data_IF_707200261375
#
_entry.id   IF_707200261375
#
_cell.length_a   1.000
_cell.length_b   1.000
_cell.length_c   1.000
_cell.angle_alpha   90.00
_cell.angle_beta   90.00
_cell.angle_gamma   90.00
#
_symmetry.space_group_name_H-M   'P 1'
#
loop_
_entity.id
_entity.type
_entity.pdbx_description
1 polymer ?
#
# COMPACT_ATOMS: atom_id res chain seq x y z
N UNK A 1 -10.60 14.15 15.24
CA UNK A 1 -9.11 13.64 15.24
C UNK A 1 -8.43 14.36 14.45
N UNK A 2 -7.40 15.12 14.78
CA UNK A 2 -6.75 15.86 13.69
C UNK A 2 -5.68 14.99 13.42
N UNK A 3 -5.24 15.25 11.87
CA UNK A 3 -4.10 14.69 10.93
C UNK A 3 -2.71 15.73 11.06
N UNK A 4 -1.61 15.40 11.42
CA UNK A 4 -0.71 16.05 11.08
C UNK A 4 0.62 15.53 10.30
N UNK A 5 0.64 16.14 9.09
CA UNK A 5 1.39 16.22 7.87
C UNK A 5 2.53 16.63 7.79
N UNK A 6 3.81 15.81 8.40
CA UNK A 6 4.91 16.50 8.54
C UNK A 6 5.96 16.33 7.19
N UNK A 7 6.44 17.25 6.57
CA UNK A 7 7.18 16.85 5.51
C UNK A 7 8.70 17.25 5.90
N UNK A 8 9.89 16.08 5.69
CA UNK A 8 11.66 16.67 6.25
C UNK A 8 11.29 16.76 8.07
N UNK A 9 11.14 15.32 8.40
CA UNK A 9 10.96 15.31 9.63
C UNK A 9 12.52 14.74 10.04
N UNK A 10 13.83 14.97 9.23
CA UNK A 10 15.09 14.74 9.40
C UNK A 10 15.85 15.73 10.17
N UNK A 11 16.67 15.49 10.77
CA UNK A 11 17.74 16.11 11.27
C UNK A 11 18.66 16.68 10.39
N UNK A 12 18.60 17.93 9.92
CA UNK A 12 19.17 18.44 8.93
C UNK A 12 21.11 18.79 8.87
N UNK A 13 21.34 19.01 7.62
CA UNK A 13 22.87 19.41 7.96
C UNK A 13 23.28 19.77 9.19
N UNK A 14 24.65 19.36 10.13
CA UNK A 14 25.33 19.75 11.20
C UNK A 14 25.07 21.24 11.16
N UNK A 15 24.74 21.84 12.41
CA UNK A 15 24.59 23.39 12.07
C UNK A 15 26.20 23.51 13.13
N UNK A 16 27.43 23.95 12.62
CA UNK A 16 28.54 24.16 13.33
C UNK A 16 28.66 25.72 14.14
N UNK A 17 27.21 26.74 14.11
CA UNK A 17 27.29 27.73 14.73
C UNK A 17 27.24 27.62 16.41
N UNK A 18 27.95 28.00 17.25
CA UNK A 18 28.15 28.01 18.55
C UNK A 18 26.89 29.13 18.97
N UNK A 19 26.38 29.98 18.55
CA UNK A 19 25.45 31.28 18.53
C UNK A 19 23.79 30.79 18.13
N UNK A 20 23.75 29.67 17.66
CA UNK A 20 21.85 30.03 17.34
C UNK A 20 21.42 28.89 18.47
N UNK A 21 20.06 29.31 18.90
CA UNK A 21 19.53 28.43 19.74
C UNK A 21 19.24 27.15 19.73
N UNK A 22 19.34 26.24 20.64
CA UNK A 22 18.34 24.66 20.49
C UNK A 22 19.89 23.34 20.29
N UNK A 23 20.58 23.91 20.49
CA UNK A 23 22.15 23.75 20.52
C UNK A 23 23.50 23.86 20.95
N UNK A 24 24.27 23.66 21.16
CA UNK A 24 26.19 23.97 21.75
C UNK A 24 26.66 24.09 20.51
N UNK A 25 26.79 23.37 19.31
CA UNK A 25 27.20 23.55 18.07
C UNK A 25 27.68 22.37 17.46
N UNK A 26 28.62 22.31 16.66
CA UNK A 26 28.36 21.23 15.53
C UNK A 26 27.89 19.69 15.63
N UNK A 27 28.67 19.49 17.13
CA UNK A 27 28.91 17.65 17.30
C UNK A 27 27.39 17.88 18.22
N UNK A 28 26.33 18.36 18.42
CA UNK A 28 25.29 18.05 19.38
C UNK A 28 23.94 18.87 18.35
N UNK A 29 24.47 19.77 17.20
CA UNK A 29 23.38 20.17 16.88
C UNK A 29 22.08 19.32 16.25
N UNK A 30 21.95 18.21 15.72
CA UNK A 30 21.74 17.16 14.73
C UNK A 30 20.65 16.68 15.92
N UNK A 31 21.60 15.70 16.80
CA UNK A 31 20.87 14.85 18.26
C UNK A 31 20.12 16.15 18.62
N UNK A 32 19.90 17.64 19.00
CA UNK A 32 18.82 17.97 19.81
C UNK A 32 17.92 18.77 18.73
N UNK A 33 17.98 18.55 17.24
CA UNK A 33 17.34 18.63 16.39
C UNK A 33 15.95 17.30 16.30
N UNK A 34 16.60 16.22 16.46
CA UNK A 34 16.03 15.09 16.46
C UNK A 34 15.02 14.90 17.75
N UNK A 35 15.75 15.33 19.21
CA UNK A 35 15.08 15.19 20.29
C UNK A 35 13.92 15.83 20.30
N UNK A 36 14.20 17.65 19.21
CA UNK A 36 12.83 17.92 19.29
C UNK A 36 11.61 17.73 18.72
N UNK A 37 12.12 16.71 17.22
CA UNK A 37 11.17 16.47 16.91
C UNK A 37 10.54 15.38 17.31
N UNK A 38 11.16 14.04 17.99
CA UNK A 38 10.66 13.32 18.59
C UNK A 38 9.80 13.64 19.71
N UNK A 39 10.23 14.71 21.04
CA UNK A 39 9.38 15.17 21.60
C UNK A 39 8.15 15.73 21.30
N UNK A 40 8.04 16.27 19.97
CA UNK A 40 6.34 17.09 19.32
C UNK A 40 6.11 15.58 18.71
N UNK A 41 6.41 14.89 18.46
CA UNK A 41 5.45 13.91 18.09
C UNK A 41 5.15 12.88 19.26
N UNK A 42 5.91 12.68 20.40
CA UNK A 42 5.19 11.95 21.37
C UNK A 42 4.09 12.58 21.93
N UNK A 43 4.03 14.24 21.80
CA UNK A 43 3.18 15.12 22.54
C UNK A 43 2.00 15.48 21.48
N UNK A 44 2.03 15.19 20.14
CA UNK A 44 0.87 15.17 18.82
C UNK A 44 0.22 13.51 19.41
N UNK A 45 0.70 12.55 19.83
CA UNK A 45 -0.11 11.34 20.43
C UNK A 45 -0.68 11.48 21.43
N UNK A 46 -0.36 12.16 22.40
CA UNK A 46 -0.51 12.23 23.51
C UNK A 46 -2.09 13.33 23.60
N UNK A 47 -2.02 14.36 22.37
CA UNK A 47 -3.31 14.71 21.70
C UNK A 47 -4.12 14.29 20.81
N UNK A 48 -4.00 12.52 20.85
CA UNK A 48 -4.72 11.90 19.87
C UNK A 48 -4.58 12.70 18.64
N UNK A 49 -3.71 13.24 18.14
CA UNK A 49 -2.99 13.60 17.00
C UNK A 49 -2.19 12.73 15.78
N UNK A 50 -3.07 11.98 14.46
CA UNK A 50 -2.16 11.16 13.68
C UNK A 50 -1.31 11.31 13.14
N UNK A 51 0.02 10.82 12.89
CA UNK A 51 0.87 11.16 12.42
C UNK A 51 1.46 10.61 10.74
N UNK A 52 1.16 11.65 9.46
CA UNK A 52 1.71 10.98 8.75
C UNK A 52 3.49 11.80 8.34
N UNK A 53 4.11 10.95 8.68
CA UNK A 53 5.72 11.80 8.33
C UNK A 53 6.41 10.41 7.26
N UNK A 54 7.71 11.15 6.90
CA UNK A 54 8.15 10.54 5.64
C UNK A 54 9.58 9.70 6.06
N UNK A 55 10.10 10.03 7.38
CA UNK A 55 10.97 9.23 8.34
C UNK A 55 10.84 8.26 9.10
N UNK A 56 11.05 6.83 9.35
CA UNK A 56 10.72 6.10 10.52
C UNK A 56 10.69 7.17 12.39
N UNK A 57 9.93 7.23 12.64
CA UNK A 57 9.72 7.91 13.97
C UNK A 57 8.68 6.89 14.85
N UNK A 58 8.05 5.48 14.70
CA UNK A 58 6.95 4.75 15.06
C UNK A 58 7.72 4.38 17.05
N UNK A 59 8.46 3.92 16.70
CA UNK A 59 9.27 4.82 17.95
C UNK A 59 8.89 5.69 18.75
N UNK A 60 8.75 7.04 18.30
CA UNK A 60 8.56 8.14 18.51
C UNK A 60 7.20 8.69 18.59
N UNK A 61 6.41 8.08 17.96
CA UNK A 61 5.01 8.41 17.59
C UNK A 61 4.38 8.20 16.39
N UNK A 62 5.07 8.32 15.30
CA UNK A 62 4.20 8.38 13.78
C UNK A 62 3.57 7.23 13.94
N UNK A 63 2.15 7.72 12.71
CA UNK A 63 1.78 6.44 12.56
C UNK A 63 1.84 5.37 11.14
N UNK A 64 2.29 6.20 10.14
CA UNK A 64 3.00 5.87 9.10
C UNK A 64 3.90 6.81 8.37
N UNK A 65 4.72 6.14 7.39
CA UNK A 65 5.53 6.17 6.68
C UNK A 65 5.31 5.67 5.00
N UNK A 66 5.89 6.37 3.80
CA UNK A 66 6.19 5.72 2.88
C UNK A 66 6.30 4.47 2.60
N UNK A 67 5.60 3.65 1.51
CA UNK A 67 5.90 2.12 1.57
C UNK A 67 7.83 1.64 0.79
N UNK A 68 7.43 3.18 -0.12
CA UNK A 68 8.75 3.25 -0.47
C UNK A 68 8.80 4.23 -1.71
N UNK A 69 9.63 4.97 -1.95
CA UNK A 69 8.83 6.40 -2.82
C UNK A 69 10.80 7.05 -3.05
N UNK A 70 10.70 7.00 -4.66
CA UNK A 70 11.50 8.19 -5.12
C UNK A 70 10.25 9.17 -5.63
N UNK A 71 10.20 10.41 -6.01
CA UNK A 71 9.22 11.37 -5.86
C UNK A 71 9.11 11.39 -7.98
N UNK A 72 10.20 11.23 -8.43
CA UNK A 72 10.30 11.19 -10.27
C UNK A 72 9.64 9.61 -10.65
N UNK A 73 9.54 8.70 -9.60
CA UNK A 73 8.41 7.52 -10.39
C UNK A 73 7.17 8.10 -10.74
N UNK A 74 6.80 8.82 -10.47
CA UNK A 74 5.35 9.22 -10.61
C UNK A 74 5.26 10.30 -11.64
N UNK A 75 6.85 10.54 -12.63
CA UNK A 75 6.67 11.17 -13.32
C UNK A 75 7.38 10.35 -14.66
N UNK A 76 7.32 9.13 -14.27
CA UNK A 76 7.39 7.86 -15.63
C UNK A 76 5.68 8.02 -16.19
N UNK A 77 5.82 7.36 -17.36
CA UNK A 77 4.48 6.89 -18.22
C UNK A 77 3.46 5.99 -17.24
N UNK A 78 2.06 6.31 -17.48
CA UNK A 78 1.12 5.57 -15.95
C UNK A 78 1.76 4.12 -16.38
N UNK A 79 2.32 3.34 -17.19
CA UNK A 79 2.19 2.07 -16.89
C UNK A 79 3.44 1.14 -16.42
N UNK A 80 4.33 2.34 -16.03
CA UNK A 80 5.39 1.82 -15.02
C UNK A 80 4.99 2.35 -14.09
N UNK A 81 4.00 3.31 -13.34
CA UNK A 81 3.86 3.54 -12.21
C UNK A 81 2.67 2.60 -11.65
N UNK A 82 2.31 2.05 -12.24
CA UNK A 82 1.22 0.62 -11.58
C UNK A 82 2.03 -0.42 -10.76
N UNK A 83 3.16 -0.78 -12.39
CA UNK A 83 4.45 -1.89 -11.70
C UNK A 83 4.94 -1.38 -10.68
N UNK A 84 5.74 -0.05 -10.55
CA UNK A 84 6.55 0.33 -9.45
C UNK A 84 5.64 0.91 -8.17
N UNK A 85 4.35 1.03 -8.10
CA UNK A 85 3.77 1.15 -7.35
C UNK A 85 3.61 -0.17 -6.18
N UNK A 86 2.92 -1.35 -7.00
CA UNK A 86 3.01 -2.75 -6.17
C UNK A 86 4.43 -3.53 -5.80
N UNK A 87 5.63 -3.12 -6.44
CA UNK A 87 6.73 -3.44 -5.94
C UNK A 87 7.71 -2.21 -5.02
N UNK A 88 7.01 -1.29 -4.80
CA UNK A 88 7.08 -0.20 -3.49
C UNK A 88 6.31 -1.24 -2.43
N UNK A 89 5.01 -0.99 -2.43
CA UNK A 89 4.14 -2.14 -1.57
C UNK A 89 4.71 -3.40 -1.71
N UNK A 90 5.02 -4.27 -2.26
CA UNK A 90 6.03 -5.57 -2.11
C UNK A 90 7.14 -5.04 -1.12
N UNK A 91 7.94 -4.63 -1.77
CA UNK A 91 9.48 -4.31 -0.78
C UNK A 91 9.33 -3.83 0.65
N UNK A 92 8.29 -2.57 0.27
CA UNK A 92 8.12 -2.04 1.87
C UNK A 92 7.36 -2.50 2.98
N UNK A 93 6.53 -3.75 2.78
CA UNK A 93 5.82 -4.49 3.49
C UNK A 93 6.53 -5.77 4.05
N UNK A 94 8.21 -5.53 3.47
CA UNK A 94 9.05 -6.60 5.01
C UNK A 94 9.22 -6.05 5.85
N UNK A 95 9.48 -4.97 6.13
CA UNK A 95 9.94 -4.01 7.02
C UNK A 95 8.74 -3.06 8.13
N UNK A 96 7.13 -3.44 7.77
CA UNK A 96 6.03 -2.55 8.28
C UNK A 96 4.84 -3.24 7.91
N UNK A 97 3.94 -3.38 8.34
CA UNK A 97 2.74 -3.76 8.20
C UNK A 97 1.93 -2.99 7.17
N UNK A 98 1.26 -3.50 6.69
CA UNK A 98 0.11 -2.50 5.67
C UNK A 98 -0.55 -1.14 5.75
N UNK A 99 -0.79 -1.41 7.43
CA UNK A 99 -1.50 0.32 7.67
C UNK A 99 -0.49 1.16 8.03
N UNK A 100 1.25 0.30 8.60
CA UNK A 100 1.60 1.58 8.76
C UNK A 100 2.69 2.34 7.57
N UNK A 101 1.89 2.16 6.17
CA UNK A 101 2.40 2.11 4.85
C UNK A 101 1.54 3.04 4.25
N UNK A 102 1.86 4.39 3.29
CA UNK A 102 1.84 4.82 2.70
C UNK A 102 1.97 5.07 1.20
N UNK A 103 1.05 4.95 0.44
CA UNK A 103 1.82 5.47 -0.73
C UNK A 103 1.11 6.59 -1.59
N UNK A 104 2.08 7.33 -2.44
CA UNK A 104 1.62 8.78 -2.98
C UNK A 104 0.81 8.72 -4.34
N UNK A 105 0.05 9.30 -4.73
CA UNK A 105 -0.82 9.09 -5.62
C UNK A 105 -1.37 10.32 -6.27
N UNK A 106 -0.48 11.18 -6.81
CA UNK A 106 -0.37 12.30 -7.59
C UNK A 106 -1.89 12.00 -9.22
N UNK A 107 -2.96 12.68 -8.52
CA UNK A 107 -4.00 12.86 -9.89
C UNK A 107 -3.44 13.91 -10.89
N UNK A 108 -2.79 15.12 -10.29
CA UNK A 108 -2.23 16.21 -11.47
C UNK A 108 -0.95 15.62 -11.96
N UNK A 109 -0.31 17.05 -12.54
CA UNK A 109 1.12 16.44 -12.94
C UNK A 109 1.78 16.62 -11.77
N UNK A 110 2.90 16.03 -11.65
CA UNK A 110 4.03 16.34 -10.90
C UNK A 110 5.55 16.00 -11.44
N UNK A 111 6.36 16.51 -10.95
CA UNK A 111 7.74 16.74 -11.20
C UNK A 111 8.31 16.70 -12.64
N UNK A 112 7.30 17.10 -13.74
CA UNK A 112 7.48 17.07 -15.11
C UNK A 112 7.18 16.50 -16.05
N UNK A 113 6.35 15.23 -15.94
CA UNK A 113 6.19 14.17 -16.40
C UNK A 113 5.26 14.03 -17.27
N UNK A 114 4.75 15.15 -18.01
CA UNK A 114 3.63 15.60 -18.73
C UNK A 114 2.27 15.00 -18.76
N UNK A 115 1.68 14.70 -20.05
CA UNK A 115 0.74 14.19 -20.32
C UNK A 115 0.72 12.75 -19.96
N UNK A 116 1.27 11.94 -20.36
CA UNK A 116 1.75 10.44 -20.27
C UNK A 116 2.08 10.01 -18.75
N UNK A 117 2.17 10.77 -18.07
CA UNK A 117 2.31 10.80 -16.60
C UNK A 117 0.98 10.95 -15.75
N UNK A 118 0.49 11.95 -16.30
CA UNK A 118 -0.69 12.73 -15.82
C UNK A 118 -2.09 12.10 -15.29
N UNK A 119 -3.16 11.74 -14.67
CA UNK A 119 -4.05 10.86 -14.72
C UNK A 119 -5.38 11.77 -14.46
N UNK A 120 -5.37 13.57 -13.89
CA UNK A 120 -6.07 14.38 -14.79
C UNK A 120 -5.93 14.56 -16.29
N UNK A 121 -6.78 14.61 -16.95
CA UNK A 121 -8.72 14.22 -16.59
C UNK A 121 -8.97 12.70 -15.68
N UNK A 122 -9.39 12.65 -15.15
CA UNK A 122 -9.75 11.06 -14.47
C UNK A 122 -10.54 10.36 -15.31
N UNK A 123 -11.36 11.10 -15.91
CA UNK A 123 -12.32 10.52 -16.69
C UNK A 123 -12.08 9.79 -17.99
N UNK A 124 -10.72 10.63 -18.18
CA UNK A 124 -9.96 10.02 -19.42
C UNK A 124 -9.23 9.07 -19.13
N UNK A 125 -9.18 8.20 -18.15
CA UNK A 125 -7.79 7.63 -17.51
C UNK A 125 -8.94 6.69 -15.93
N UNK A 126 -9.93 6.31 -16.76
CA UNK A 126 -10.85 5.44 -15.45
C UNK A 126 -9.57 3.99 -15.11
N UNK A 127 -9.28 3.26 -16.10
CA UNK A 127 -8.61 2.19 -16.44
C UNK A 127 -7.61 2.20 -15.48
N UNK A 128 -6.72 2.99 -15.35
CA UNK A 128 -5.33 3.35 -14.60
C UNK A 128 -5.67 3.94 -13.48
N UNK A 129 -6.68 5.06 -12.85
CA UNK A 129 -6.55 5.52 -11.99
C UNK A 129 -7.23 3.93 -10.76
N UNK A 130 -8.32 3.22 -11.70
CA UNK A 130 -8.98 1.89 -11.39
C UNK A 130 -7.90 1.11 -10.67
N UNK A 131 -6.70 1.04 -11.44
CA UNK A 131 -5.49 -0.14 -10.99
C UNK A 131 -5.15 0.06 -10.10
N UNK A 132 -4.92 1.73 -9.69
CA UNK A 132 -4.38 2.30 -8.93
C UNK A 132 -4.72 2.56 -7.24
N UNK A 133 -6.40 2.23 -7.43
CA UNK A 133 -7.29 1.74 -6.54
C UNK A 133 -7.13 0.26 -6.14
N UNK A 134 -7.06 -0.33 -7.00
CA UNK A 134 -6.99 -1.87 -6.54
C UNK A 134 -5.75 -2.21 -6.06
N UNK A 135 -4.61 -1.69 -6.68
CA UNK A 135 -3.33 -1.84 -5.83
C UNK A 135 -3.11 -1.53 -4.49
N UNK A 136 -3.78 -0.19 -4.40
CA UNK A 136 -3.50 0.11 -3.19
C UNK A 136 -4.46 -0.88 -2.07
N UNK A 137 -5.83 -0.50 -2.24
CA UNK A 137 -7.05 -1.15 -1.57
C UNK A 137 -6.47 -2.97 -1.22
N UNK A 138 -6.06 -3.32 -2.52
CA UNK A 138 -6.26 -4.74 -2.92
C UNK A 138 -4.42 -5.46 -1.64
N UNK A 139 -3.87 -4.38 -1.16
CA UNK A 139 -2.98 -4.26 -0.42
C UNK A 139 -2.89 -4.09 0.90
N UNK A 140 -3.91 -3.14 1.53
CA UNK A 140 -4.05 -2.70 2.77
C UNK A 140 -3.19 -1.36 2.89
N UNK A 141 -3.03 -0.74 1.56
CA UNK A 141 -1.84 0.65 2.09
C UNK A 141 -2.66 1.70 1.44
N UNK A 142 -2.22 2.54 2.90
CA UNK A 142 -3.40 4.00 2.46
C UNK A 142 -2.97 4.87 1.46
N UNK A 143 -4.05 5.34 1.04
CA UNK A 143 -3.50 5.95 -0.69
C UNK A 143 -3.06 7.85 0.04
N UNK A 144 -2.26 8.39 -0.03
CA UNK A 144 -2.10 9.56 -0.16
C UNK A 144 -2.39 10.36 -1.83
N UNK A 145 -3.48 10.72 -1.67
CA UNK A 145 -3.41 11.66 -2.70
C UNK A 145 -3.73 13.10 -3.04
N UNK A 146 -2.39 13.10 -3.65
CA UNK A 146 -2.47 14.91 -4.41
C UNK A 146 -2.80 15.35 -5.89
N UNK A 147 -3.94 15.85 -5.39
CA UNK A 147 -5.00 17.09 -6.26
C UNK A 147 -5.81 17.95 -5.88
N UNK A 148 -6.25 18.78 -6.64
CA UNK A 148 -7.46 19.33 -6.30
C UNK A 148 -9.40 18.77 -6.26
N UNK A 149 -9.50 17.39 -6.45
CA UNK A 149 -10.36 16.99 -6.18
C UNK A 149 -9.90 15.41 -6.38
N UNK A 150 -10.91 14.05 -5.81
CA UNK A 150 -10.61 12.64 -6.22
C UNK A 150 -11.34 12.59 -7.50
N UNK A 151 -12.55 13.57 -7.72
CA UNK A 151 -13.42 12.92 -9.19
C UNK A 151 -13.77 13.98 -9.81
N UNK A 152 -13.75 14.00 -11.21
CA UNK A 152 -14.12 14.72 -12.05
C UNK A 152 -15.45 14.92 -12.71
N UNK A 153 -15.94 13.54 -12.75
CA UNK A 153 -17.35 12.97 -13.13
C UNK A 153 -18.22 12.30 -12.41
N UNK A 154 -18.99 11.82 -13.00
CA UNK A 154 -20.25 11.19 -11.64
C UNK A 154 -19.77 9.70 -12.32
N UNK A 155 -19.34 9.48 -13.30
CA UNK A 155 -18.51 7.88 -13.43
C UNK A 155 -17.06 7.81 -12.79
N UNK A 156 -16.22 8.51 -12.21
CA UNK A 156 -15.25 8.67 -11.76
C UNK A 156 -15.79 8.55 -10.60
N UNK A 157 -16.48 9.39 -10.15
CA UNK A 157 -17.24 9.38 -8.32
C UNK A 157 -17.82 8.12 -8.08
N UNK A 158 -18.10 7.00 -9.13
CA UNK A 158 -19.01 5.32 -8.75
C UNK A 158 -17.77 4.89 -9.07
N UNK A 159 -16.57 5.23 -9.81
CA UNK A 159 -15.13 3.96 -9.36
C UNK A 159 -14.87 4.36 -8.00
N UNK A 160 -14.51 5.25 -7.52
CA UNK A 160 -13.75 5.70 -6.19
C UNK A 160 -14.72 5.06 -5.33
N UNK A 161 -15.87 5.04 -5.15
CA UNK A 161 -16.94 4.73 -3.92
C UNK A 161 -16.97 3.42 -4.35
N UNK A 162 -16.81 2.32 -5.33
CA UNK A 162 -16.98 0.67 -5.82
C UNK A 162 -15.93 0.44 -4.60
N UNK A 163 -14.95 1.07 -5.01
CA UNK A 163 -13.44 0.83 -4.67
C UNK A 163 -12.93 1.01 -3.24
N UNK A 164 -14.12 2.23 -2.61
CA UNK A 164 -13.94 2.17 -1.03
C UNK A 164 -14.95 1.19 -0.88
N UNK A 165 -15.90 0.52 -1.20
CA UNK A 165 -17.06 -0.03 -0.75
C UNK A 165 -16.11 -1.48 -0.24
N UNK A 166 -15.31 -1.67 -1.38
CA UNK A 166 -14.69 -2.74 -1.62
C UNK A 166 -13.58 -2.91 -0.02
N UNK A 167 -12.44 -1.71 0.05
CA UNK A 167 -12.00 -2.14 1.28
C UNK A 167 -12.58 -2.24 2.16
N UNK A 168 -13.21 -1.09 2.50
CA UNK A 168 -14.11 -0.87 3.75
C UNK A 168 -14.74 -2.50 4.19
N UNK A 169 -15.42 -3.57 3.32
CA UNK A 169 -15.81 -4.74 3.28
C UNK A 169 -14.79 -5.86 3.92
N UNK A 170 -13.26 -5.32 3.32
CA UNK A 170 -12.59 -6.34 3.33
C UNK A 170 -11.49 -5.77 4.58
N UNK A 171 -11.51 -4.63 5.11
CA UNK A 171 -10.16 -4.00 5.82
C UNK A 171 -9.77 -4.60 6.68
N UNK A 172 -10.73 -5.84 7.84
CA UNK A 172 -10.55 -6.40 8.59
C UNK A 172 -8.98 -7.54 8.10
N UNK A 173 -9.05 -7.82 7.16
CA UNK A 173 -7.94 -8.54 6.54
C UNK A 173 -6.94 -7.98 6.21
N UNK A 174 -7.22 -7.03 5.16
CA UNK A 174 -6.35 -6.32 4.38
C UNK A 174 -5.54 -5.32 5.48
N UNK A 175 -5.75 -5.08 6.19
CA UNK A 175 -5.29 -4.17 7.39
C UNK A 175 -4.23 -4.95 8.22
N UNK A 176 -4.28 -6.34 7.90
CA UNK A 176 -3.58 -7.72 8.59
C UNK A 176 -1.96 -7.77 8.38
N UNK A 177 -1.27 -8.70 9.11
CA UNK A 177 -0.31 -9.62 8.59
C UNK A 177 0.11 -10.05 6.95
N UNK A 178 0.98 -10.04 6.20
CA UNK A 178 0.70 -10.89 4.53
C UNK A 178 1.67 -11.53 4.29
N UNK A 179 1.71 -12.35 3.71
CA UNK A 179 2.50 -13.46 2.55
C UNK A 179 2.93 -13.06 1.90
N UNK A 180 4.24 -12.84 1.44
CA UNK A 180 4.26 -12.20 0.23
C UNK A 180 4.88 -13.48 -1.05
N UNK A 181 4.23 -13.58 -1.97
CA UNK A 181 4.53 -14.67 -3.15
C UNK A 181 5.01 -14.21 -4.19
N UNK A 182 4.49 -13.38 -5.07
CA UNK A 182 5.97 -13.23 -6.54
C UNK A 182 5.79 -11.53 -6.51
N UNK A 183 6.46 -11.20 -6.21
CA UNK A 183 7.21 -10.08 -6.70
C UNK A 183 6.85 -9.35 -7.80
N UNK A 184 6.29 -8.32 -8.26
CA UNK A 184 6.21 -7.73 -9.33
C UNK A 184 7.30 -7.34 -10.12
N UNK A 185 7.50 -7.77 -11.59
CA UNK A 185 8.40 -7.52 -12.50
C UNK A 185 7.79 -6.86 -13.90
N UNK A 186 6.33 -6.83 -13.99
CA UNK A 186 6.19 -6.70 -15.13
C UNK A 186 5.86 -7.86 -16.06
N UNK A 187 6.04 -9.14 -15.75
CA UNK A 187 6.23 -10.07 -16.87
C UNK A 187 5.37 -11.34 -17.15
N UNK A 188 4.68 -11.15 -15.63
CA UNK A 188 3.58 -12.60 -15.39
C UNK A 188 2.83 -11.92 -14.40
N UNK A 189 2.02 -12.44 -13.90
CA UNK A 189 1.37 -12.26 -12.33
C UNK A 189 2.16 -11.97 -11.11
N UNK A 190 2.09 -10.97 -10.24
CA UNK A 190 2.04 -10.62 -9.13
C UNK A 190 1.53 -10.47 -7.91
N UNK A 191 1.38 -11.03 -6.73
CA UNK A 191 0.79 -10.90 -5.58
C UNK A 191 1.02 -11.60 -4.32
N UNK A 192 0.20 -10.90 -3.37
CA UNK A 192 0.38 -11.28 -1.83
C UNK A 192 -0.91 -11.92 -0.95
N UNK A 193 -0.57 -12.46 0.14
CA UNK A 193 -1.67 -13.49 0.98
C UNK A 193 -1.67 -12.30 2.40
N UNK A 194 -2.66 -11.39 2.72
CA UNK A 194 -3.15 -11.25 3.56
C UNK A 194 -3.68 -12.54 4.66
N UNK A 195 -3.20 -12.61 5.42
CA UNK A 195 -2.87 -14.06 6.86
C UNK A 195 -3.77 -13.29 8.34
N UNK A 196 -4.72 -13.94 8.92
CA UNK A 196 -5.32 -13.49 9.99
C UNK A 196 -5.89 -14.91 10.83
N UNK A 197 -5.43 -15.48 11.35
CA UNK A 197 -6.05 -16.95 12.15
C UNK A 197 -7.40 -16.86 12.72
N UNK A 198 -7.55 -15.07 13.31
CA UNK A 198 -8.48 -14.66 14.48
C UNK A 198 -9.74 -14.24 13.65
N UNK A 199 -9.93 -14.21 12.71
CA UNK A 199 -10.52 -13.35 11.76
C UNK A 199 -11.70 -14.76 10.90
N UNK A 200 -12.91 -14.36 10.77
CA UNK A 200 -14.09 -14.98 9.94
C UNK A 200 -13.54 -15.46 8.30
N UNK A 201 -13.05 -14.08 7.72
CA UNK A 201 -11.52 -14.71 6.65
C UNK A 201 -10.72 -14.53 7.13
N UNK A 202 -9.81 -15.46 7.17
CA UNK A 202 -8.67 -16.13 7.34
C UNK A 202 -7.34 -15.68 6.61
N UNK A 203 -7.61 -15.61 5.14
CA UNK A 203 -7.00 -14.96 4.00
C UNK A 203 -7.61 -14.20 3.08
N UNK A 204 -6.93 -13.13 2.32
CA UNK A 204 -7.13 -12.84 1.11
C UNK A 204 -6.12 -12.85 0.74
N UNK A 205 -6.02 -13.25 -0.79
CA UNK A 205 -5.42 -12.90 -1.80
C UNK A 205 -5.29 -12.10 -2.52
N UNK A 206 -4.41 -10.99 -3.55
CA UNK A 206 -4.81 -10.38 -4.03
C UNK A 206 -3.33 -10.78 -5.38
N UNK A 207 -4.15 -10.67 -6.63
CA UNK A 207 -3.35 -11.01 -7.80
C UNK A 207 -3.60 -10.24 -9.30
N UNK A 208 -2.78 -9.56 -9.73
CA UNK A 208 -2.71 -8.84 -10.35
C UNK A 208 -1.69 -9.18 -11.57
N UNK A 209 -2.18 -8.36 -12.57
CA UNK A 209 -1.69 -9.05 -14.36
C UNK A 209 -1.29 -7.69 -14.57
N UNK A 210 -0.26 -7.50 -15.10
CA UNK A 210 0.67 -6.07 -15.83
C UNK A 210 0.15 -6.56 -17.30
N UNK A 211 -0.12 -7.70 -17.87
CA UNK A 211 0.19 -7.99 -19.42
C UNK A 211 -1.27 -7.69 -19.94
N UNK A 212 -1.45 -7.67 -21.31
CA UNK A 212 -2.39 -7.17 -21.98
C UNK A 212 -3.42 -8.46 -22.39
N UNK A 213 -3.18 -9.66 -21.61
CA UNK A 213 -3.58 -10.71 -22.25
C UNK A 213 -3.91 -11.69 -20.96
N UNK A 214 -5.15 -12.35 -20.63
CA UNK A 214 -5.57 -12.91 -19.63
C UNK A 214 -4.46 -13.87 -19.36
N UNK A 215 -4.28 -13.82 -17.80
CA UNK A 215 -3.16 -14.78 -17.10
C UNK A 215 -4.09 -15.91 -16.19
N UNK A 216 -3.79 -17.27 -16.65
CA UNK A 216 -3.94 -18.31 -15.81
C UNK A 216 -2.85 -19.35 -15.54
N UNK A 217 -2.97 -19.68 -14.10
CA UNK A 217 -1.99 -19.98 -13.60
C UNK A 217 -2.20 -21.26 -12.13
N UNK A 218 -1.61 -22.41 -12.66
CA UNK A 218 -2.10 -22.98 -10.92
C UNK A 218 -1.03 -23.08 -10.14
N UNK A 219 -0.67 -22.29 -9.23
CA UNK A 219 -0.23 -21.53 -8.14
C UNK A 219 -0.03 -21.99 -6.77
N UNK A 220 0.88 -22.51 -5.85
CA UNK A 220 1.47 -22.81 -4.92
C UNK A 220 0.79 -21.91 -4.13
N UNK A 221 -0.67 -21.52 -2.95
CA UNK A 221 -0.70 -21.10 -1.63
C UNK A 221 -0.59 -21.24 -0.57
N UNK A 222 0.36 -20.63 0.18
CA UNK A 222 0.77 -21.22 1.58
C UNK A 222 -0.18 -20.99 2.33
N UNK A 223 -1.04 -21.45 3.32
CA UNK A 223 -2.26 -21.18 3.89
C UNK A 223 -2.36 -21.55 5.63
N UNK A 224 -0.55 -22.01 6.10
CA UNK A 224 0.08 -21.91 7.78
C UNK A 224 -0.64 -21.20 8.45
N UNK A 225 -0.22 -19.73 8.24
CA UNK A 225 -0.42 -18.59 8.73
C UNK A 225 -1.83 -18.40 8.86
N UNK A 226 -2.60 -19.17 8.05
CA UNK A 226 -4.49 -18.58 7.79
C UNK A 226 -5.19 -19.32 9.04
N UNK A 227 -4.05 -20.52 9.76
CA UNK A 227 -4.70 -21.45 10.88
C UNK A 227 -5.32 -22.34 10.56
N UNK A 228 -5.80 -22.72 8.52
CA UNK A 228 -6.63 -23.75 8.35
C UNK A 228 -5.82 -24.86 7.56
N UNK A 229 -5.41 -26.15 7.95
CA UNK A 229 -5.12 -26.46 8.55
C UNK A 229 -5.11 -28.11 7.76
N UNK A 230 -6.62 -27.94 7.64
CA UNK A 230 -6.83 -29.43 7.13
C UNK A 230 -7.36 -29.30 5.92
N UNK A 231 -7.98 -28.53 5.63
CA UNK A 231 -9.07 -27.87 5.04
C UNK A 231 -9.21 -26.64 4.89
N UNK A 232 -9.66 -25.57 3.29
CA UNK A 232 -9.57 -24.49 3.31
C UNK A 232 -10.68 -23.83 1.89
N UNK A 233 -11.66 -23.23 2.54
CA UNK A 233 -12.72 -23.29 1.37
C UNK A 233 -12.58 -21.61 1.31
N UNK A 234 -12.05 -21.79 -0.29
CA UNK A 234 -11.77 -20.88 -0.94
C UNK A 234 -12.78 -19.97 -1.73
N UNK A 235 -13.11 -18.83 -1.62
CA UNK A 235 -13.79 -17.77 -2.94
C UNK A 235 -13.23 -17.07 -3.74
N UNK A 236 -13.71 -17.05 -5.11
CA UNK A 236 -13.00 -16.34 -5.84
C UNK A 236 -14.19 -15.31 -5.95
N UNK A 237 -13.97 -13.85 -5.65
CA UNK A 237 -14.48 -12.51 -5.01
C UNK A 237 -15.83 -12.78 -3.88
N UNK A 238 -17.01 -12.70 -4.76
CA UNK A 238 -18.26 -12.92 -3.99
C UNK A 238 -19.05 -14.43 -4.30
N UNK A 239 -18.27 -15.38 -5.32
CA UNK A 239 -18.74 -16.37 -5.92
C UNK A 239 -18.74 -17.40 -5.18
N UNK A 240 -18.80 -18.82 -5.94
CA UNK A 240 -19.45 -20.27 -4.92
C UNK A 240 -17.75 -20.48 -4.57
N UNK A 241 -18.08 -20.70 -3.11
CA UNK A 241 -16.96 -21.08 -2.52
C UNK A 241 -16.87 -22.78 -2.80
N UNK A 242 -15.34 -22.96 -3.12
CA UNK A 242 -14.47 -24.53 -3.38
C UNK A 242 -14.00 -24.92 -2.28
N UNK A 243 -13.73 -26.23 -1.86
CA UNK A 243 -12.94 -26.64 -0.32
C UNK A 243 -11.95 -27.72 -1.15
N UNK A 244 -10.70 -26.86 -0.77
CA UNK A 244 -9.39 -27.41 -1.22
C UNK A 244 -9.09 -28.27 -0.09
N UNK A 245 -8.41 -29.58 -0.16
CA UNK A 245 -7.32 -30.46 1.30
C UNK A 245 -5.90 -29.75 1.44
N UNK A 246 -5.71 -29.37 2.44
CA UNK A 246 -4.42 -28.87 2.65
C UNK A 246 -3.70 -29.95 2.64
N UNK A 247 -2.17 -29.52 1.84
CA UNK A 247 -1.38 -30.50 2.00
C UNK A 247 -0.34 -30.28 3.18
N UNK A 248 0.87 -31.69 3.08
CA UNK A 248 1.32 -31.93 4.13
C UNK A 248 2.33 -30.34 5.22
N UNK A 249 2.69 -30.04 3.47
CA UNK A 249 3.68 -28.75 3.60
C UNK A 249 2.78 -27.39 3.72
N UNK A 250 1.56 -27.57 4.26
CA UNK A 250 0.50 -26.65 4.65
C UNK A 250 0.33 -25.34 3.22
N UNK A 251 0.67 -25.76 2.18
CA UNK A 251 -0.05 -25.29 0.99
C UNK A 251 -1.42 -26.05 0.71
N UNK A 252 -2.18 -25.28 -0.64
CA UNK A 252 -2.82 -25.84 -1.56
C UNK A 252 -2.51 -25.73 -3.19
N UNK A 253 -3.19 -26.40 -4.10
CA UNK A 253 -3.15 -25.02 -5.62
C UNK A 253 -3.72 -25.16 -5.76
N UNK A 254 -3.95 -23.72 -6.15
CA UNK A 254 -5.31 -22.91 -6.75
C UNK A 254 -4.82 -22.56 -8.16
N UNK A 255 -6.12 -22.38 -8.68
CA UNK A 255 -6.21 -22.26 -10.24
C UNK A 255 -6.58 -20.65 -10.10
N UNK A 256 -5.64 -19.75 -10.67
CA UNK A 256 -5.94 -18.28 -10.62
C UNK A 256 -6.01 -18.03 -12.01
N UNK A 257 -7.23 -17.30 -12.29
CA UNK A 257 -7.13 -16.31 -13.50
C UNK A 257 -7.53 -15.00 -13.37
N UNK A 258 -6.77 -13.67 -14.35
CA UNK A 258 -6.65 -12.56 -14.42
C UNK A 258 -6.48 -12.01 -15.32
N UNK A 259 -7.84 -11.01 -15.62
CA UNK A 259 -7.77 -10.14 -16.84
C UNK A 259 -6.40 -9.46 -17.04
N UNK A 260 -6.74 -9.05 -18.68
CA UNK A 260 -5.65 -8.46 -18.79
C UNK A 260 -5.39 -6.90 -18.09
N UNK A 261 -4.29 -6.32 -17.75
CA UNK A 261 -3.92 -5.41 -16.68
C UNK A 261 -5.27 -5.14 -15.78
N UNK A 262 -5.07 -6.19 -15.18
CA UNK A 262 -6.06 -6.28 -13.89
C UNK A 262 -5.72 -6.63 -12.86
N UNK A 263 -7.26 -6.97 -11.94
CA UNK A 263 -6.98 -7.73 -10.80
C UNK A 263 -8.26 -8.59 -10.27
N UNK A 264 -7.65 -9.38 -9.68
CA UNK A 264 -8.17 -10.41 -8.64
C UNK A 264 -7.94 -10.79 -7.62
N UNK A 265 -9.24 -10.94 -6.77
CA UNK A 265 -8.64 -11.58 -5.52
C UNK A 265 -9.48 -13.07 -4.67
N UNK A 266 -9.23 -13.81 -3.98
CA UNK A 266 -9.40 -14.29 -3.11
C UNK A 266 -9.54 -14.69 -1.94
N UNK A 267 -10.66 -15.17 -1.21
CA UNK A 267 -11.03 -14.86 0.26
C UNK A 267 -11.14 -16.86 0.53
N UNK A 268 -10.38 -16.72 1.91
CA UNK A 268 -10.35 -17.73 2.18
C UNK A 268 -10.75 -18.14 3.90
N UNK A 269 -11.48 -18.89 3.79
CA UNK A 269 -12.50 -19.36 5.04
C UNK A 269 -12.26 -20.52 5.52
#
# INVERSE_FOLDING_TARGET
MGIFENDGSYPGDPCASTQHNGHKGYLDSQWKQWEMIRDFYRWCRQESIYLNVPDWYFLSGSNKVPMGYVETNWSLPREYQEVIERQNIFDGTWNKTPSMGYMFVPLTQYHGGGEAATIEPLCEHLDHYQIRLQNLFGAGVQACYRGPRLYDTEETRQLVTHWVAFYKKHRNILDSDLIHLRRPDGRDWDGILHVNPNLKHKGFLSVYNPLPITIERNIRVPVYYTGLHNRVSVKEKDGKAIVHTVKRDYSIQLKISIPPKGFNWYVFE
#
